data_IF_131952868915
#
_entry.id   IF_131952868915
#
_cell.length_a   1.000
_cell.length_b   1.000
_cell.length_c   1.000
_cell.angle_alpha   90.00
_cell.angle_beta   90.00
_cell.angle_gamma   90.00
#
_symmetry.space_group_name_H-M   'P 1'
#
loop_
_entity.id
_entity.type
_entity.pdbx_description
1 polymer ?
#
# COMPACT_ATOMS: atom_id res chain seq x y z
N UNK A 1 10.94 -29.96 -24.27
CA UNK A 1 12.18 -30.53 -23.22
C UNK A 1 11.21 -29.81 -21.67
N UNK A 2 11.18 -31.14 -21.05
CA UNK A 2 10.04 -31.48 -19.62
C UNK A 2 11.23 -30.78 -18.46
N UNK A 3 10.69 -29.77 -17.81
CA UNK A 3 11.22 -29.11 -17.21
C UNK A 3 10.83 -30.23 -15.33
N UNK A 4 11.95 -30.71 -14.57
CA UNK A 4 11.76 -31.18 -13.49
C UNK A 4 11.15 -30.70 -12.53
N UNK A 5 10.41 -31.27 -11.29
CA UNK A 5 9.68 -31.35 -10.22
C UNK A 5 10.74 -30.34 -9.20
N UNK A 6 10.69 -29.41 -8.51
CA UNK A 6 11.41 -28.78 -7.90
C UNK A 6 12.12 -29.58 -6.42
N UNK A 7 11.20 -30.55 -6.34
CA UNK A 7 11.27 -31.97 -5.50
C UNK A 7 12.39 -33.01 -6.00
N UNK A 8 12.65 -32.96 -7.20
CA UNK A 8 13.47 -33.93 -7.97
C UNK A 8 14.97 -33.29 -8.30
N UNK A 9 15.01 -32.22 -8.52
CA UNK A 9 15.88 -31.07 -8.37
C UNK A 9 16.41 -31.43 -7.05
N UNK A 10 15.79 -31.04 -6.05
CA UNK A 10 16.73 -31.11 -4.89
C UNK A 10 17.32 -32.85 -4.41
N UNK A 11 16.71 -33.71 -5.10
CA UNK A 11 17.31 -35.04 -4.55
C UNK A 11 18.22 -35.16 -5.50
N UNK A 12 18.61 -34.53 -6.66
CA UNK A 12 19.64 -34.81 -7.53
C UNK A 12 21.13 -33.58 -6.94
N UNK A 13 20.21 -33.02 -6.60
CA UNK A 13 21.81 -31.78 -5.46
C UNK A 13 22.47 -32.54 -4.52
N UNK A 14 21.52 -33.71 -3.67
CA UNK A 14 21.66 -34.40 -2.71
C UNK A 14 22.76 -35.67 -2.87
N UNK A 15 22.47 -36.09 -4.15
CA UNK A 15 23.11 -37.34 -4.68
C UNK A 15 24.76 -36.51 -5.17
N UNK A 16 24.52 -35.60 -6.08
CA UNK A 16 26.06 -35.29 -6.70
C UNK A 16 26.70 -34.04 -5.23
N UNK A 17 27.42 -35.03 -4.50
CA UNK A 17 28.96 -34.64 -3.73
C UNK A 17 29.94 -35.60 -3.93
N UNK A 18 30.73 -35.17 -5.49
CA UNK A 18 31.68 -35.36 -5.23
C UNK A 18 32.77 -34.73 -4.50
N UNK A 19 33.72 -35.25 -3.67
CA UNK A 19 34.36 -34.91 -2.84
C UNK A 19 34.17 -34.77 -0.88
N UNK A 20 34.12 -35.59 -0.63
CA UNK A 20 34.12 -35.99 1.24
C UNK A 20 34.87 -34.85 1.78
N UNK A 21 33.87 -33.77 2.18
CA UNK A 21 34.60 -33.26 3.70
C UNK A 21 33.38 -33.22 4.50
N UNK A 22 33.79 -34.30 5.29
CA UNK A 22 33.21 -34.41 6.81
C UNK A 22 32.65 -33.28 7.57
N UNK A 23 31.68 -32.55 6.76
CA UNK A 23 30.71 -31.13 7.72
C UNK A 23 30.15 -32.66 8.51
N UNK A 24 30.50 -32.65 10.02
CA UNK A 24 29.99 -33.35 10.72
C UNK A 24 28.96 -31.95 11.43
N UNK A 25 27.48 -32.30 11.26
CA UNK A 25 26.01 -31.56 11.77
C UNK A 25 25.87 -32.19 12.86
N UNK A 26 25.93 -31.32 14.22
CA UNK A 26 25.74 -31.65 15.50
C UNK A 26 26.51 -31.31 16.37
N UNK A 27 26.32 -31.42 18.16
CA UNK A 27 26.86 -31.06 19.10
C UNK A 27 28.11 -30.82 19.18
N UNK A 28 28.59 -31.89 18.42
CA UNK A 28 30.48 -32.01 17.80
C UNK A 28 31.22 -30.97 17.16
N UNK A 29 30.37 -30.34 16.67
CA UNK A 29 30.81 -29.05 15.86
C UNK A 29 31.25 -27.83 17.17
N UNK A 30 30.63 -27.80 18.27
CA UNK A 30 30.50 -26.61 19.05
C UNK A 30 31.54 -27.23 20.30
N UNK A 31 32.09 -28.33 20.35
CA UNK A 31 33.35 -28.36 21.23
C UNK A 31 34.73 -27.89 20.44
N UNK A 32 34.72 -27.65 19.64
CA UNK A 32 35.86 -27.68 19.01
C UNK A 32 36.42 -26.50 18.63
N UNK A 33 35.30 -25.54 18.67
CA UNK A 33 35.37 -23.99 18.36
C UNK A 33 35.61 -23.34 19.85
N UNK A 34 35.65 -23.92 21.17
CA UNK A 34 36.07 -23.01 22.26
C UNK A 34 37.44 -23.08 22.35
N UNK A 35 38.71 -23.86 21.52
CA UNK A 35 39.92 -23.67 22.15
C UNK A 35 40.67 -23.01 21.50
N UNK A 36 40.44 -22.32 20.55
CA UNK A 36 41.39 -20.75 19.36
C UNK A 36 40.66 -20.20 19.48
N UNK A 37 40.86 -18.92 20.18
CA UNK A 37 41.18 -17.22 20.15
C UNK A 37 40.63 -16.77 19.17
N UNK A 38 39.14 -16.44 19.72
CA UNK A 38 38.81 -14.91 18.94
C UNK A 38 38.08 -14.47 20.08
N UNK A 39 37.95 -14.04 21.09
CA UNK A 39 36.53 -13.49 22.06
C UNK A 39 36.27 -12.04 21.85
N UNK A 40 35.65 -11.83 20.79
CA UNK A 40 34.40 -10.70 20.48
C UNK A 40 33.37 -11.37 21.51
N UNK A 41 33.39 -9.79 22.21
CA UNK A 41 32.38 -9.55 23.34
C UNK A 41 31.13 -10.17 22.90
N UNK A 42 30.68 -11.75 22.59
CA UNK A 42 29.11 -11.56 22.73
C UNK A 42 28.32 -11.81 23.73
N UNK A 43 27.87 -10.52 23.69
CA UNK A 43 26.83 -10.73 24.74
C UNK A 43 25.56 -11.57 24.30
N UNK A 44 25.41 -12.77 24.72
CA UNK A 44 24.00 -13.43 24.58
C UNK A 44 22.57 -13.11 24.65
N UNK A 45 22.73 -11.32 25.77
CA UNK A 45 21.36 -10.65 25.97
C UNK A 45 21.38 -9.77 25.02
N UNK A 46 22.50 -9.38 24.04
CA UNK A 46 22.22 -7.98 23.50
C UNK A 46 21.80 -8.62 22.20
N UNK A 47 21.89 -9.78 21.41
CA UNK A 47 21.34 -10.35 20.34
C UNK A 47 20.36 -11.00 20.56
N UNK A 48 19.57 -11.40 21.60
CA UNK A 48 18.10 -11.82 22.20
C UNK A 48 17.66 -10.75 21.56
N UNK A 49 17.84 -9.53 22.63
CA UNK A 49 17.23 -8.10 22.19
C UNK A 49 16.82 -7.81 21.10
N UNK A 50 17.96 -8.13 20.15
CA UNK A 50 18.03 -7.52 18.83
C UNK A 50 16.83 -9.10 17.94
N UNK A 51 17.08 -10.08 18.00
CA UNK A 51 16.21 -11.06 17.55
C UNK A 51 14.59 -10.94 18.36
N UNK A 52 14.59 -10.36 19.46
CA UNK A 52 13.19 -10.04 20.44
C UNK A 52 12.46 -8.81 19.19
N UNK A 53 13.22 -7.60 19.19
CA UNK A 53 13.17 -6.45 18.08
C UNK A 53 12.41 -6.84 16.50
N UNK A 54 13.16 -7.52 16.12
CA UNK A 54 13.26 -8.00 14.64
C UNK A 54 11.78 -8.67 14.85
N UNK A 55 11.32 -10.02 15.46
CA UNK A 55 10.25 -10.44 16.04
C UNK A 55 9.04 -9.80 16.06
N UNK A 56 8.94 -9.25 17.03
CA UNK A 56 8.02 -7.18 16.87
C UNK A 56 7.61 -6.97 15.61
N UNK A 57 8.98 -6.51 15.10
CA UNK A 57 8.89 -5.63 13.44
C UNK A 57 8.05 -6.29 12.65
N UNK A 58 8.68 -8.00 12.81
CA UNK A 58 7.77 -8.89 11.67
C UNK A 58 6.52 -8.44 11.98
N UNK A 59 5.91 -9.10 13.43
CA UNK A 59 4.69 -9.29 13.89
C UNK A 59 3.78 -8.18 13.39
N UNK A 60 4.22 -6.68 13.58
CA UNK A 60 3.70 -5.86 13.38
C UNK A 60 3.60 -5.26 11.82
N UNK A 61 4.17 -5.98 10.73
CA UNK A 61 4.43 -5.93 9.49
C UNK A 61 3.10 -6.67 9.15
N UNK A 62 3.11 -8.02 9.56
CA UNK A 62 2.45 -9.21 9.44
C UNK A 62 0.97 -8.59 9.14
N UNK A 63 0.69 -8.11 11.00
CA UNK A 63 -0.57 -7.75 11.27
C UNK A 63 -1.30 -6.45 10.45
N UNK A 64 -0.38 -5.45 10.45
CA UNK A 64 -0.67 -4.29 9.05
C UNK A 64 -0.87 -4.73 7.41
N UNK A 65 -0.32 -5.80 6.91
CA UNK A 65 -0.76 -5.98 5.61
C UNK A 65 -1.86 -7.24 5.92
N UNK A 66 -2.05 -7.77 6.99
CA UNK A 66 -3.31 -8.43 7.54
C UNK A 66 -4.90 -7.58 7.41
N UNK A 67 -4.58 -6.45 8.21
CA UNK A 67 -5.53 -5.42 8.28
C UNK A 67 -5.65 -4.82 6.92
N UNK A 68 -4.83 -4.21 6.24
CA UNK A 68 -4.83 -3.54 5.14
C UNK A 68 -5.84 -4.54 3.98
N UNK A 69 -4.88 -5.98 3.99
CA UNK A 69 -6.36 -6.89 2.86
C UNK A 69 -7.75 -7.20 3.14
N UNK A 70 -7.59 -7.19 4.85
CA UNK A 70 -9.50 -6.97 5.14
C UNK A 70 -10.37 -5.74 5.28
N UNK A 71 -9.60 -4.34 5.05
CA UNK A 71 -9.84 -3.31 4.54
C UNK A 71 -10.26 -3.22 2.67
N UNK A 72 -9.21 -3.91 2.15
CA UNK A 72 -9.28 -4.39 0.81
C UNK A 72 -10.50 -5.01 0.34
N UNK A 73 -10.54 -5.94 1.16
CA UNK A 73 -11.98 -6.72 0.67
C UNK A 73 -13.49 -5.85 1.32
N UNK A 74 -13.15 -5.44 2.30
CA UNK A 74 -14.47 -4.62 3.11
C UNK A 74 -14.77 -3.96 1.90
N UNK A 75 -13.49 -2.96 1.57
CA UNK A 75 -13.80 -1.63 0.02
C UNK A 75 -14.76 -2.21 -0.90
N UNK A 76 -14.37 -3.31 -1.43
CA UNK A 76 -14.71 -4.51 -2.64
C UNK A 76 -15.65 -4.60 -2.20
N UNK A 77 -16.76 -4.93 -1.18
CA UNK A 77 -17.54 -5.63 -0.52
C UNK A 77 -18.90 -4.26 -0.87
N UNK A 78 -18.28 -3.12 -0.43
CA UNK A 78 -18.78 -1.96 -0.47
C UNK A 78 -19.09 -1.78 -1.89
N UNK A 79 -18.30 -1.85 -2.63
CA UNK A 79 -18.43 -1.31 -3.94
C UNK A 79 -19.30 -1.93 -4.54
N UNK A 80 -18.99 -3.37 -4.41
CA UNK A 80 -19.93 -4.10 -4.92
C UNK A 80 -21.62 -4.15 -4.71
N UNK A 81 -22.00 -3.83 -3.29
CA UNK A 81 -23.72 -3.79 -3.17
C UNK A 81 -24.00 -2.03 -3.57
N UNK A 82 -23.20 -1.40 -3.60
CA UNK A 82 -23.60 -0.21 -3.59
C UNK A 82 -22.95 0.68 -4.74
N UNK A 83 -22.73 0.21 -6.14
CA UNK A 83 -22.17 0.22 -7.18
C UNK A 83 -23.49 1.28 -7.97
N UNK A 84 -24.29 0.96 -8.05
CA UNK A 84 -25.57 1.21 -8.17
C UNK A 84 -26.73 2.53 -7.71
N UNK A 85 -25.90 2.66 -6.63
CA UNK A 85 -26.55 4.18 -5.57
C UNK A 85 -25.55 5.30 -6.27
N UNK A 86 -26.38 5.69 -5.90
CA UNK A 86 -26.20 7.63 -6.48
C UNK A 86 -25.17 8.39 -5.26
N UNK A 87 -26.23 7.94 -3.53
CA UNK A 87 -24.95 7.96 -2.53
C UNK A 87 -23.86 8.10 -2.72
N UNK A 88 -23.48 6.39 -3.20
CA UNK A 88 -22.52 5.69 -3.00
C UNK A 88 -21.20 6.46 -4.61
N UNK A 89 -21.81 6.96 -5.68
CA UNK A 89 -21.34 7.68 -6.78
C UNK A 89 -20.67 8.64 -6.17
N UNK A 90 -21.43 9.83 -5.06
CA UNK A 90 -21.16 10.92 -4.92
C UNK A 90 -20.30 11.16 -3.62
N UNK A 91 -20.20 9.85 -2.64
CA UNK A 91 -19.27 9.57 -2.03
C UNK A 91 -17.70 9.42 -2.82
N UNK A 92 -17.66 8.38 -3.62
CA UNK A 92 -16.76 8.24 -4.38
C UNK A 92 -15.81 9.25 -4.71
N UNK A 93 -16.66 10.46 -5.23
CA UNK A 93 -16.57 11.50 -6.39
C UNK A 93 -15.59 12.28 -4.89
N UNK A 94 -16.57 12.76 -4.18
CA UNK A 94 -16.13 13.63 -2.83
C UNK A 94 -14.83 12.95 -2.27
N UNK A 95 -15.06 11.85 -2.12
CA UNK A 95 -13.07 10.97 -1.74
C UNK A 95 -12.41 11.22 -2.74
N UNK A 96 -12.01 11.13 -3.76
CA UNK A 96 -11.18 11.25 -4.55
C UNK A 96 -10.73 12.69 -4.59
N UNK A 97 -11.46 13.80 -4.77
CA UNK A 97 -11.78 15.01 -4.72
C UNK A 97 -11.08 15.74 -3.24
N UNK A 98 -10.92 15.13 -2.06
CA UNK A 98 -10.59 14.60 -1.30
C UNK A 98 -8.52 14.65 -1.17
N UNK A 99 -8.65 13.41 -1.72
CA UNK A 99 -7.28 13.11 -1.85
C UNK A 99 -6.73 13.69 -2.90
N UNK A 100 -7.15 14.18 -3.87
CA UNK A 100 -6.64 15.10 -4.58
C UNK A 100 -5.83 16.34 -4.06
N UNK A 101 -7.50 16.95 -3.22
CA UNK A 101 -6.68 17.86 -2.58
C UNK A 101 -5.51 18.24 -1.54
N UNK A 102 -5.74 16.89 -0.78
CA UNK A 102 -3.88 16.32 -0.30
C UNK A 102 -3.36 16.78 -0.67
N UNK A 103 -2.89 16.05 -2.03
CA UNK A 103 -1.93 16.03 -3.18
C UNK A 103 -1.71 17.81 -3.15
N UNK A 104 -2.29 18.46 -4.17
CA UNK A 104 -1.80 19.81 -3.98
C UNK A 104 -1.71 20.52 -3.22
N UNK A 105 -2.04 20.51 -2.19
CA UNK A 105 -1.40 20.94 -0.64
C UNK A 105 -0.11 20.87 -0.27
N UNK A 106 0.57 19.34 -0.46
CA UNK A 106 1.66 18.83 0.05
C UNK A 106 2.31 19.92 -1.59
N UNK A 107 1.80 19.80 -2.59
CA UNK A 107 2.89 20.85 -3.54
C UNK A 107 2.90 21.83 -3.37
N UNK A 108 1.73 22.82 -2.91
CA UNK A 108 1.95 23.91 -2.23
C UNK A 108 2.63 24.23 -1.24
N UNK A 109 2.85 23.31 -0.41
CA UNK A 109 4.47 23.54 0.42
C UNK A 109 5.37 23.58 0.15
N UNK A 110 5.38 22.79 -0.73
CA UNK A 110 6.96 22.56 -1.96
C UNK A 110 7.09 23.76 -2.76
N UNK A 111 6.03 24.35 -3.03
CA UNK A 111 6.01 25.71 -3.78
C UNK A 111 6.89 26.70 -2.81
N UNK A 112 6.11 27.01 -2.04
CA UNK A 112 6.62 27.45 -0.94
C UNK A 112 8.39 27.87 -0.54
N UNK A 113 8.57 26.52 -0.53
CA UNK A 113 9.60 26.20 -0.31
C UNK A 113 10.92 26.40 -1.72
N UNK A 114 10.54 26.05 -2.83
CA UNK A 114 10.94 26.44 -3.70
C UNK A 114 11.37 28.20 -4.42
N UNK A 115 10.17 28.91 -3.90
CA UNK A 115 10.12 30.09 -4.18
C UNK A 115 11.21 30.86 -3.16
N UNK A 116 11.42 30.36 -1.92
CA UNK A 116 12.75 31.02 -0.96
C UNK A 116 13.94 30.89 -1.42
N UNK A 117 14.10 29.69 -1.74
CA UNK A 117 15.84 29.35 -2.69
C UNK A 117 15.48 29.55 -3.73
N UNK A 118 15.17 30.57 -4.17
CA UNK A 118 15.19 31.11 -5.69
C UNK A 118 15.48 30.22 -6.79
N UNK A 119 14.28 29.15 -6.90
CA UNK A 119 14.29 28.56 -8.77
C UNK A 119 13.22 28.42 -9.09
N UNK A 120 13.55 29.52 -10.27
CA UNK A 120 11.98 29.91 -10.63
C UNK A 120 11.74 29.24 -11.98
N UNK A 121 12.47 28.05 -12.33
CA UNK A 121 11.73 27.13 -13.24
C UNK A 121 11.45 26.14 -12.46
N UNK A 122 11.50 25.83 -11.61
CA UNK A 122 10.94 24.86 -10.05
C UNK A 122 9.71 24.92 -9.72
N UNK A 123 10.21 26.35 -9.72
CA UNK A 123 8.38 27.40 -8.74
C UNK A 123 7.10 27.16 -10.05
N UNK A 124 7.63 27.41 -11.37
CA UNK A 124 6.97 27.11 -12.59
C UNK A 124 6.46 25.86 -13.00
N UNK A 125 7.13 25.03 -12.95
CA UNK A 125 6.53 23.27 -12.88
C UNK A 125 5.67 23.00 -11.76
N UNK A 126 6.49 23.14 -10.09
CA UNK A 126 5.13 23.17 -9.07
C UNK A 126 3.95 23.66 -9.33
N UNK A 127 3.94 25.34 -9.86
CA UNK A 127 2.74 25.51 -10.07
C UNK A 127 2.09 25.03 -10.91
N UNK A 128 2.41 25.10 -12.54
CA UNK A 128 1.03 23.81 -13.22
C UNK A 128 0.95 22.72 -12.63
N UNK A 129 1.93 21.69 -11.59
CA UNK A 129 1.01 20.82 -11.43
C UNK A 129 -0.05 20.86 -10.19
N UNK A 130 0.29 22.10 -9.41
CA UNK A 130 -0.88 22.67 -8.69
C UNK A 130 -2.11 23.08 -8.84
N UNK A 131 -1.78 23.78 -10.57
CA UNK A 131 -3.17 24.30 -11.35
C UNK A 131 -3.80 22.70 -11.91
N UNK A 132 -2.99 22.37 -12.62
CA UNK A 132 -3.98 20.66 -13.00
C UNK A 132 -4.22 20.15 -11.87
N UNK A 133 -3.93 20.01 -10.97
CA UNK A 133 -4.52 19.54 -9.80
C UNK A 133 -5.90 20.18 -8.88
N UNK A 134 -6.03 21.44 -9.67
CA UNK A 134 -7.25 22.33 -9.26
C UNK A 134 -8.13 22.23 -10.28
N UNK A 135 -7.62 22.15 -11.50
CA UNK A 135 -8.53 21.55 -12.74
C UNK A 135 -9.24 20.16 -12.66
N UNK A 136 -8.64 19.25 -12.07
CA UNK A 136 -8.66 17.95 -11.65
C UNK A 136 -10.27 17.87 -10.99
N UNK A 137 -9.92 18.78 -9.53
CA UNK A 137 -10.56 18.62 -8.87
C UNK A 137 -12.07 19.61 -8.93
N UNK A 138 -11.98 20.53 -9.72
CA UNK A 138 -12.83 21.26 -9.95
C UNK A 138 -14.11 20.18 -11.06
N UNK A 139 -13.57 19.54 -12.19
CA UNK A 139 -13.95 18.40 -12.66
C UNK A 139 -14.86 17.55 -12.10
N UNK A 140 -14.48 17.14 -11.07
CA UNK A 140 -15.16 16.08 -9.77
C UNK A 140 -15.78 16.84 -9.38
N UNK A 141 -15.78 17.86 -8.55
CA UNK A 141 -17.10 18.74 -8.41
C UNK A 141 -18.02 18.43 -9.25
N UNK A 142 -17.68 19.50 -10.58
CA UNK A 142 -19.08 19.43 -11.29
C UNK A 142 -19.84 18.35 -11.82
N UNK A 143 -19.08 16.90 -11.74
CA UNK A 143 -19.42 15.73 -12.25
C UNK A 143 -20.57 15.32 -11.19
N UNK A 144 -20.10 15.40 -9.37
CA UNK A 144 -20.93 15.25 -8.19
C UNK A 144 -22.45 16.37 -8.71
N UNK A 145 -22.27 17.49 -9.22
CA UNK A 145 -23.15 18.33 -8.82
C UNK A 145 -24.73 17.86 -10.33
N UNK A 146 -23.88 17.27 -11.49
CA UNK A 146 -24.38 16.56 -12.64
C UNK A 146 -25.06 16.09 -12.35
N UNK A 147 -24.79 14.76 -11.02
CA UNK A 147 -25.56 13.66 -10.66
C UNK A 147 -26.81 13.91 -9.36
N UNK A 148 -26.06 14.97 -8.65
CA UNK A 148 -27.15 15.83 -7.85
C UNK A 148 -28.60 16.28 -8.51
N UNK A 149 -28.38 16.81 -9.80
CA UNK A 149 -29.04 17.58 -10.70
C UNK A 149 -29.95 16.21 -11.33
N UNK A 150 -29.41 15.51 -11.76
CA UNK A 150 -30.54 14.29 -12.28
C UNK A 150 -31.60 13.43 -11.48
N UNK A 151 -30.68 13.77 -10.06
CA UNK A 151 -31.53 12.68 -8.94
C UNK A 151 -32.72 13.79 -8.97
N UNK A 152 -32.65 15.12 -8.63
CA UNK A 152 -33.91 15.65 -8.45
C UNK A 152 -34.43 15.86 -9.25
N UNK A 153 -34.08 15.99 -10.59
CA UNK A 153 -34.92 15.84 -11.21
C UNK A 153 -35.99 14.47 -11.61
N UNK A 154 -35.81 13.60 -11.48
CA UNK A 154 -35.95 12.17 -11.39
C UNK A 154 -37.22 12.11 -9.91
N UNK A 155 -36.62 12.87 -9.02
CA UNK A 155 -37.65 12.61 -7.96
C UNK A 155 -38.43 14.07 -8.11
N UNK A 156 -38.71 14.83 -9.09
CA UNK A 156 -39.56 15.80 -9.49
C UNK A 156 -40.51 15.16 -10.29
N UNK A 157 -40.16 14.03 -11.45
CA UNK A 157 -40.94 13.53 -12.59
C UNK A 157 -41.66 12.22 -11.44
N UNK A 158 -40.86 11.87 -11.04
CA UNK A 158 -41.74 10.68 -9.83
C UNK A 158 -43.14 11.36 -9.49
N UNK A 159 -42.89 12.63 -8.78
CA UNK A 159 -43.89 13.44 -7.71
C UNK A 159 -44.88 13.68 -8.60
N UNK A 160 -44.87 14.14 -9.96
CA UNK A 160 -45.26 14.65 -11.06
C UNK A 160 -46.42 13.60 -11.55
N UNK A 161 -45.80 12.45 -11.23
CA UNK A 161 -46.57 11.00 -12.10
C UNK A 161 -47.53 10.31 -10.75
N UNK A 162 -46.91 10.35 -9.70
CA UNK A 162 -47.88 10.36 -8.29
C UNK A 162 -48.89 11.28 -8.22
N UNK A 163 -48.78 12.92 -8.31
CA UNK A 163 -49.79 13.41 -8.06
C UNK A 163 -50.90 13.64 -9.30
N UNK A 164 -50.71 12.95 -10.23
CA UNK A 164 -51.76 12.34 -11.77
C UNK A 164 -52.55 11.33 -11.41
N UNK A 165 -51.93 10.33 -10.35
CA UNK A 165 -52.70 9.16 -9.93
C UNK A 165 -53.93 9.59 -8.92
N UNK A 166 -54.05 10.29 -8.10
CA UNK A 166 -55.29 10.79 -7.57
C UNK A 166 -56.41 11.87 -8.28
#
# INVERSE_FOLDING_TARGET
MNELSWGVKLQILKDYSPEATNRRVGMEALVDGRQHGYRKNHDPVREYEEYAIKLKVFRMMHESISDSEAKIKRAQLIKKNYENSTSFEIGYIVGDATEKYGEMLDMSATLERVYHEWRPLDHINVYEHVANRGIEINQLIDLAKSITESMNETAEYRRRLLNLSL
#
